data_IF_888409963790
#
_entry.id   IF_888409963790
#
_cell.length_a   1.000
_cell.length_b   1.000
_cell.length_c   1.000
_cell.angle_alpha   90.00
_cell.angle_beta   90.00
_cell.angle_gamma   90.00
#
_symmetry.space_group_name_H-M   'P 1'
#
loop_
_entity.id
_entity.type
_entity.pdbx_description
1 polymer ?
#
# COMPACT_ATOMS: atom_id res chain seq x y z
N UNK A 1 46.20 21.30 -25.10
CA UNK A 1 46.17 20.63 -24.11
C UNK A 1 44.63 20.44 -24.29
N UNK A 2 44.14 19.05 -24.62
CA UNK A 2 42.79 19.19 -24.28
C UNK A 2 41.87 19.16 -23.69
N UNK A 3 40.46 19.64 -23.87
CA UNK A 3 39.19 20.65 -23.10
C UNK A 3 39.09 19.21 -22.27
N UNK A 4 39.20 19.12 -20.45
CA UNK A 4 38.43 18.53 -19.73
C UNK A 4 36.64 18.52 -20.03
N UNK A 5 36.18 17.92 -19.98
CA UNK A 5 34.71 18.15 -20.35
C UNK A 5 34.43 17.60 -18.79
N UNK A 6 34.32 18.61 -17.41
CA UNK A 6 33.43 18.92 -16.53
C UNK A 6 32.10 19.65 -16.75
N UNK A 7 31.42 18.17 -16.97
CA UNK A 7 29.65 18.86 -17.34
C UNK A 7 28.89 18.05 -16.86
N UNK A 8 28.27 18.26 -16.19
CA UNK A 8 26.93 17.49 -15.62
C UNK A 8 26.81 16.20 -15.05
N UNK A 9 26.96 15.54 -13.66
CA UNK A 9 26.68 14.24 -13.10
C UNK A 9 26.56 15.03 -11.95
N UNK A 10 25.10 16.22 -11.68
CA UNK A 10 24.57 16.81 -10.45
C UNK A 10 23.03 16.50 -10.68
N UNK A 11 22.16 15.43 -10.77
CA UNK A 11 20.95 15.07 -10.07
C UNK A 11 20.37 13.46 -10.24
N UNK A 12 20.97 12.76 -9.71
CA UNK A 12 20.33 11.52 -9.50
C UNK A 12 19.87 11.04 -8.20
N UNK A 13 19.34 12.26 -6.86
CA UNK A 13 19.59 12.08 -5.85
C UNK A 13 17.81 12.08 -5.48
N UNK A 14 17.12 11.78 -6.65
CA UNK A 14 15.73 11.80 -6.27
C UNK A 14 15.03 10.51 -6.64
N UNK A 15 15.29 9.21 -7.10
CA UNK A 15 14.21 8.09 -7.19
C UNK A 15 14.57 6.94 -6.58
N UNK A 16 14.61 7.08 -5.24
CA UNK A 16 14.94 5.89 -4.35
C UNK A 16 13.88 5.76 -3.28
N UNK A 17 12.83 6.53 -3.38
CA UNK A 17 11.76 6.50 -2.34
C UNK A 17 10.42 5.98 -2.43
N UNK A 18 10.36 5.48 -3.85
CA UNK A 18 8.85 5.15 -4.45
C UNK A 18 9.34 3.53 -5.25
N UNK A 19 10.33 2.51 -4.74
CA UNK A 19 10.22 1.89 -5.25
C UNK A 19 9.44 0.87 -4.45
N UNK A 20 8.19 0.11 -5.02
CA UNK A 20 7.65 -0.90 -4.94
C UNK A 20 8.59 -1.98 -3.97
N UNK A 21 8.25 -2.63 -3.13
CA UNK A 21 8.34 -3.55 -2.70
C UNK A 21 7.63 -4.73 -2.76
N UNK A 22 7.98 -5.54 -3.75
CA UNK A 22 7.98 -6.71 -4.28
C UNK A 22 7.49 -7.68 -3.53
N UNK A 23 8.18 -7.55 -2.04
CA UNK A 23 8.16 -8.97 -0.92
C UNK A 23 6.54 -8.63 -0.32
N UNK A 24 6.12 -7.57 -0.49
CA UNK A 24 4.69 -7.78 0.20
C UNK A 24 3.68 -8.09 -0.63
N UNK A 25 2.89 -8.83 -0.44
CA UNK A 25 1.65 -9.60 -0.81
C UNK A 25 0.36 -8.98 0.00
N UNK A 26 -0.30 -8.39 -0.99
CA UNK A 26 -1.62 -7.46 -0.45
C UNK A 26 -2.21 -8.47 -0.92
N UNK A 27 -3.64 -8.01 0.13
CA UNK A 27 -4.92 -8.70 0.25
C UNK A 27 -6.18 -7.77 0.65
N UNK A 28 -7.09 -8.23 0.17
CA UNK A 28 -8.44 -7.85 0.38
C UNK A 28 -9.47 -8.82 1.58
N UNK A 29 -10.03 -7.92 2.10
CA UNK A 29 -11.47 -8.38 3.50
C UNK A 29 -12.08 -7.36 3.52
N UNK A 30 -13.27 -7.38 2.89
CA UNK A 30 -14.56 -6.67 3.04
C UNK A 30 -14.54 -5.02 2.77
N UNK A 31 -13.66 -5.62 0.96
CA UNK A 31 -13.22 -3.51 0.15
C UNK A 31 -11.83 -2.96 1.73
N UNK A 32 -11.32 -3.94 2.64
CA UNK A 32 -10.16 -3.05 3.10
C UNK A 32 -9.13 -3.88 2.88
N UNK A 33 -8.30 -3.50 2.82
CA UNK A 33 -6.91 -3.48 1.86
C UNK A 33 -5.73 -4.06 3.33
N UNK A 34 -5.20 -5.33 3.02
CA UNK A 34 -4.34 -5.45 3.72
C UNK A 34 -3.36 -6.67 3.60
N UNK A 35 -2.51 -7.25 4.50
CA UNK A 35 -1.47 -8.24 3.66
C UNK A 35 -1.79 -9.36 4.12
N UNK A 36 -0.94 -10.44 3.15
CA UNK A 36 -1.27 -11.86 3.27
C UNK A 36 -0.96 -12.47 4.79
N UNK A 37 0.37 -11.70 5.22
CA UNK A 37 1.01 -11.99 6.74
C UNK A 37 -0.16 -11.34 7.53
N UNK A 38 -0.51 -10.37 7.79
CA UNK A 38 -1.44 -9.99 8.57
C UNK A 38 -2.11 -10.98 8.62
N UNK A 39 -3.34 -11.59 7.50
CA UNK A 39 -4.26 -12.38 7.72
C UNK A 39 -3.95 -13.54 8.13
N UNK A 40 -2.61 -14.44 7.27
CA UNK A 40 -1.90 -15.73 8.30
C UNK A 40 -1.55 -15.28 9.51
N UNK A 41 -1.02 -14.40 10.08
CA UNK A 41 -1.19 -14.28 11.69
C UNK A 41 -2.71 -14.49 12.66
N UNK A 42 -3.45 -13.71 11.73
CA UNK A 42 -5.12 -13.82 12.21
C UNK A 42 -5.71 -15.15 11.81
N UNK A 43 -5.52 -16.26 11.58
CA UNK A 43 -6.14 -17.03 10.55
C UNK A 43 -7.56 -17.63 11.71
N UNK A 44 -7.79 -17.56 13.12
CA UNK A 44 -8.75 -17.60 13.89
C UNK A 44 -10.07 -16.44 12.92
N UNK A 45 -9.65 -15.56 12.56
CA UNK A 45 -10.69 -14.70 11.99
C UNK A 45 -11.16 -14.87 10.72
N UNK A 46 -10.34 -15.62 9.98
CA UNK A 46 -10.28 -16.01 8.31
C UNK A 46 -11.30 -17.19 8.17
N UNK A 47 -12.61 -16.94 7.78
CA UNK A 47 -12.97 -17.97 7.05
C UNK A 47 -13.36 -18.78 6.15
N UNK A 48 -12.66 -17.90 4.51
CA UNK A 48 -11.60 -18.64 3.35
C UNK A 48 -11.05 -17.56 3.02
N UNK A 49 -10.31 -17.95 1.55
CA UNK A 49 -9.24 -17.38 0.84
C UNK A 49 -9.56 -17.86 -0.91
N UNK A 50 -9.48 -16.53 -1.56
CA UNK A 50 -9.51 -16.87 -2.91
C UNK A 50 -8.65 -15.88 -2.99
N UNK A 51 -7.63 -17.01 -4.16
CA UNK A 51 -6.13 -16.29 -4.68
C UNK A 51 -6.39 -16.10 -6.40
N UNK A 52 -6.12 -14.60 -6.70
CA UNK A 52 -6.12 -14.32 -8.45
C UNK A 52 -4.62 -14.11 -8.65
N UNK A 53 -4.53 -15.02 -9.65
CA UNK A 53 -2.99 -15.01 -10.15
C UNK A 53 -2.47 -13.72 -10.58
N UNK A 54 -3.22 -12.67 -11.15
CA UNK A 54 -2.74 -11.29 -11.18
C UNK A 54 -3.88 -10.22 -12.26
N UNK A 55 -3.94 -9.00 -12.59
CA UNK A 55 -4.80 -8.15 -12.36
C UNK A 55 -6.06 -8.82 -13.52
N UNK A 56 -5.80 -9.74 -14.46
CA UNK A 56 -6.48 -10.14 -15.67
C UNK A 56 -7.24 -10.79 -15.04
N UNK A 57 -7.34 -11.22 -13.93
CA UNK A 57 -7.98 -12.72 -12.75
C UNK A 57 -9.11 -12.05 -12.03
N UNK A 58 -8.85 -10.64 -11.80
CA UNK A 58 -9.72 -9.95 -11.03
C UNK A 58 -11.16 -9.58 -11.52
N UNK A 59 -12.11 -10.28 -10.12
CA UNK A 59 -13.34 -10.28 -10.96
C UNK A 59 -13.79 -8.47 -10.47
N UNK A 60 -14.90 -8.05 -11.30
CA UNK A 60 -15.19 -6.60 -11.25
C UNK A 60 -15.12 -5.93 -10.10
N UNK A 61 -16.24 -6.42 -8.91
CA UNK A 61 -15.34 -5.83 -7.67
C UNK A 61 -14.32 -5.53 -7.05
N UNK A 62 -13.35 -6.54 -7.64
CA UNK A 62 -12.11 -6.09 -6.85
C UNK A 62 -11.21 -5.46 -8.27
N UNK A 63 -11.71 -5.15 -9.44
CA UNK A 63 -10.68 -4.50 -10.13
C UNK A 63 -10.08 -2.77 -9.98
N UNK A 64 -10.80 -2.37 -8.65
CA UNK A 64 -10.19 -1.17 -8.29
C UNK A 64 -8.80 -1.68 -7.02
N UNK A 65 -8.54 -2.85 -7.36
CA UNK A 65 -7.46 -2.83 -6.73
C UNK A 65 -6.05 -3.67 -7.74
N UNK A 66 -6.30 -3.66 -8.81
CA UNK A 66 -5.40 -4.22 -10.10
C UNK A 66 -3.64 -3.54 -9.70
N UNK A 67 -4.12 -2.28 -9.62
CA UNK A 67 -2.16 -1.69 -9.38
C UNK A 67 -1.42 -2.40 -7.79
N UNK A 68 -2.39 -3.14 -7.02
CA UNK A 68 -1.20 -3.71 -6.14
C UNK A 68 -1.54 -5.28 -6.80
N UNK A 69 -2.26 -5.40 -7.52
CA UNK A 69 -2.33 -6.98 -7.64
C UNK A 69 -1.10 -7.85 -8.86
N UNK A 70 -0.44 -7.09 -9.34
CA UNK A 70 0.83 -7.73 -10.55
C UNK A 70 1.28 -8.79 -10.04
N UNK A 71 1.33 -9.54 -8.79
CA UNK A 71 2.06 -10.44 -8.16
C UNK A 71 0.99 -11.45 -7.61
N UNK A 72 -0.28 -11.22 -8.09
CA UNK A 72 -1.76 -11.65 -7.36
C UNK A 72 -2.17 -11.05 -6.50
N UNK A 73 -3.39 -11.10 -5.85
CA UNK A 73 -4.03 -10.47 -5.03
C UNK A 73 -4.78 -11.95 -4.21
N UNK A 74 -4.91 -11.68 -3.00
CA UNK A 74 -5.61 -12.89 -2.01
C UNK A 74 -6.97 -12.03 -1.43
N UNK A 75 -8.04 -12.07 -2.12
CA UNK A 75 -9.17 -12.18 -1.13
C UNK A 75 -9.59 -12.82 -0.24
N UNK A 76 -9.73 -12.97 1.28
CA UNK A 76 -10.13 -13.21 2.07
C UNK A 76 -11.80 -12.84 2.43
N UNK A 77 -12.51 -13.71 2.97
CA UNK A 77 -13.69 -13.80 3.79
C UNK A 77 -13.50 -14.25 5.40
N UNK A 78 -13.79 -13.01 6.18
CA UNK A 78 -13.85 -12.66 6.97
C UNK A 78 -14.95 -13.71 8.22
N UNK A 79 -14.65 -14.31 9.01
CA UNK A 79 -16.60 -14.97 9.81
C UNK A 79 -17.21 -13.64 10.48
N UNK A 80 -18.56 -14.29 10.63
CA UNK A 80 -19.17 -13.23 10.97
C UNK A 80 -18.88 -13.02 12.58
N UNK A 81 -19.19 -11.57 13.11
CA UNK A 81 -18.91 -11.31 14.28
C UNK A 81 -17.16 -10.94 14.50
N UNK A 82 -16.32 -10.80 13.52
CA UNK A 82 -14.94 -10.64 13.85
C UNK A 82 -14.47 -9.67 12.78
N UNK A 83 -15.59 -9.07 12.55
CA UNK A 83 -15.15 -7.70 11.77
C UNK A 83 -14.94 -6.61 12.30
N UNK A 84 -14.77 -6.59 13.75
CA UNK A 84 -14.42 -5.34 14.16
C UNK A 84 -12.86 -5.41 14.18
N UNK A 85 -11.81 -5.76 12.96
CA UNK A 85 -10.63 -5.07 13.26
C UNK A 85 -10.52 -3.91 12.63
N UNK A 86 -9.50 -3.18 13.52
CA UNK A 86 -9.30 -1.52 13.05
C UNK A 86 -8.77 -1.74 11.90
N UNK A 87 -9.54 -0.05 11.47
CA UNK A 87 -9.82 0.16 10.10
C UNK A 87 -9.10 1.76 9.57
N UNK A 88 -8.58 2.07 8.68
CA UNK A 88 -8.43 4.13 8.49
C UNK A 88 -8.83 4.29 7.32
N UNK A 89 -9.40 5.03 7.09
CA UNK A 89 -9.40 5.49 5.20
C UNK A 89 -7.80 6.17 5.12
N UNK A 90 -7.47 6.41 3.80
CA UNK A 90 -5.90 7.01 3.17
C UNK A 90 -6.60 8.67 3.87
N UNK A 91 -7.59 9.13 3.36
CA UNK A 91 -8.03 10.41 3.82
C UNK A 91 -7.39 11.20 5.40
N UNK A 92 -7.95 9.93 6.44
CA UNK A 92 -7.84 10.03 7.81
C UNK A 92 -7.19 9.65 8.03
N UNK A 93 -6.22 9.04 7.45
CA UNK A 93 -4.67 8.89 7.80
C UNK A 93 -3.94 10.21 7.28
N UNK A 94 -3.69 10.52 6.09
CA UNK A 94 -3.53 11.89 5.95
C UNK A 94 -3.90 13.15 6.43
N UNK A 95 -5.66 13.13 7.03
CA UNK A 95 -5.62 14.24 8.16
C UNK A 95 -4.50 13.64 9.67
N UNK A 96 -4.13 13.02 9.62
CA UNK A 96 -3.76 12.51 10.83
C UNK A 96 -2.03 12.88 11.33
N UNK A 97 -1.46 13.69 9.92
CA UNK A 97 -0.61 13.71 9.98
C UNK A 97 -0.44 15.40 9.05
N UNK A 98 -1.10 15.78 8.92
CA UNK A 98 -1.59 17.30 8.64
C UNK A 98 -1.91 17.71 7.71
N UNK A 99 -2.06 16.65 6.51
CA UNK A 99 -1.96 16.81 5.34
C UNK A 99 -3.18 17.03 4.45
N UNK A 100 -3.66 17.16 3.39
CA UNK A 100 -4.67 17.80 2.46
C UNK A 100 -5.10 15.83 2.22
N UNK A 101 -6.70 15.82 2.49
CA UNK A 101 -7.15 14.67 3.08
C UNK A 101 -6.92 13.68 1.34
N UNK A 102 -7.10 14.62 0.27
CA UNK A 102 -7.15 13.75 -1.04
C UNK A 102 -5.35 13.27 -1.44
N UNK A 103 -4.49 14.06 -0.80
CA UNK A 103 -3.00 13.15 -1.08
C UNK A 103 -2.86 11.98 -1.01
N UNK A 104 -1.92 11.40 -2.06
CA UNK A 104 -2.06 10.09 -2.51
C UNK A 104 -1.30 9.62 -1.48
N UNK A 105 -1.28 8.43 -1.16
CA UNK A 105 -0.73 7.80 0.12
C UNK A 105 0.42 6.03 -0.41
N UNK A 106 1.33 6.44 -0.23
CA UNK A 106 2.23 5.10 -0.52
C UNK A 106 2.57 4.21 0.50
N UNK A 107 2.18 3.36 0.12
CA UNK A 107 2.26 2.15 0.97
C UNK A 107 3.10 0.73 0.10
N UNK A 108 4.30 0.71 1.02
CA UNK A 108 5.36 -0.09 -0.09
C UNK A 108 5.75 -0.17 -1.07
N UNK A 109 5.99 1.54 -1.69
CA UNK A 109 6.26 1.95 -2.96
C UNK A 109 4.94 2.17 -3.94
N UNK A 110 4.00 1.18 -3.45
CA UNK A 110 2.50 1.33 -4.54
C UNK A 110 1.89 2.74 -4.05
N UNK A 111 1.60 3.45 -5.30
CA UNK A 111 1.02 4.64 -5.11
C UNK A 111 -0.84 4.24 -5.30
N UNK A 112 -1.22 4.80 -3.75
CA UNK A 112 -2.92 4.79 -3.65
C UNK A 112 -3.02 5.85 -3.36
N UNK A 113 -3.90 6.69 -4.60
CA UNK A 113 -3.90 7.53 -5.18
C UNK A 113 -5.79 7.90 -4.91
N UNK A 114 -6.49 6.94 -4.72
CA UNK A 114 -8.22 7.11 -4.20
C UNK A 114 -8.17 6.95 -2.70
N UNK A 115 -8.00 8.57 -1.89
CA UNK A 115 -8.17 8.45 -0.55
C UNK A 115 -9.21 8.03 -0.10
N UNK A 116 -10.47 7.86 -0.48
CA UNK A 116 -11.41 6.92 0.07
C UNK A 116 -10.82 5.07 0.58
N UNK A 117 -9.83 4.51 -0.34
CA UNK A 117 -9.87 3.73 -0.09
C UNK A 117 -9.24 3.32 1.89
N UNK A 118 -9.93 2.34 2.43
CA UNK A 118 -9.47 1.57 3.53
C UNK A 118 -7.86 1.02 3.96
N UNK A 119 -7.68 0.95 5.57
CA UNK A 119 -6.60 -0.34 5.15
C UNK A 119 -6.77 -0.89 6.09
N UNK A 120 -6.64 -1.70 6.83
CA UNK A 120 -6.24 -2.28 8.27
C UNK A 120 -5.13 -2.01 9.16
N UNK A 121 -5.47 -1.01 10.01
CA UNK A 121 -4.73 -0.45 11.34
C UNK A 121 -3.60 -1.80 11.25
N UNK A 122 -3.64 -2.74 11.58
CA UNK A 122 -2.67 -4.06 11.94
C UNK A 122 -1.62 -3.75 10.95
N UNK A 123 -1.59 -3.63 9.47
CA UNK A 123 -0.73 -3.12 8.57
C UNK A 123 -0.02 -1.72 8.56
N UNK A 124 -0.09 -0.83 9.41
CA UNK A 124 0.49 -0.07 9.44
C UNK A 124 1.86 0.15 10.63
N UNK A 125 2.83 0.01 9.82
CA UNK A 125 4.18 -0.31 10.30
C UNK A 125 5.04 1.26 10.76
N UNK A 126 6.02 1.61 10.01
CA UNK A 126 6.48 2.72 9.27
C UNK A 126 6.03 3.80 8.92
N UNK A 127 5.69 4.92 9.42
CA UNK A 127 5.16 5.76 8.22
C UNK A 127 5.94 7.43 8.56
N UNK A 128 6.28 7.58 7.08
CA UNK A 128 7.03 8.23 7.12
C UNK A 128 6.23 9.74 5.89
N UNK A 129 6.48 11.31 6.82
CA UNK A 129 5.99 12.37 5.75
C UNK A 129 7.34 12.81 5.13
N UNK A 130 7.44 12.54 3.34
CA UNK A 130 8.87 13.15 2.97
C UNK A 130 7.71 13.92 1.46
N UNK A 131 8.87 15.00 1.09
CA UNK A 131 8.73 15.55 0.34
C UNK A 131 8.61 14.80 -1.25
N UNK A 132 7.54 14.42 -2.45
CA UNK A 132 7.45 13.58 -3.53
C UNK A 132 6.72 14.90 -4.02
N UNK A 133 7.76 14.72 -5.47
CA UNK A 133 7.26 15.86 -6.53
C UNK A 133 6.61 17.48 -5.81
N UNK A 134 7.52 17.67 -4.78
CA UNK A 134 7.09 19.53 -4.22
C UNK A 134 5.75 19.21 -3.81
N UNK A 135 5.46 17.69 -3.27
CA UNK A 135 4.25 17.83 -2.25
C UNK A 135 4.38 17.13 -0.92
N UNK A 136 4.42 17.24 0.45
CA UNK A 136 4.58 16.22 2.09
C UNK A 136 3.48 15.16 1.42
N UNK A 137 3.79 13.65 1.59
CA UNK A 137 3.17 12.69 0.95
C UNK A 137 3.69 11.61 1.83
N UNK A 138 2.71 10.72 2.46
CA UNK A 138 2.86 9.91 3.13
C UNK A 138 3.40 8.02 2.41
N UNK A 139 4.11 7.81 3.22
CA UNK A 139 4.88 6.44 2.73
C UNK A 139 4.69 5.70 3.96
N UNK A 140 4.10 4.58 3.63
CA UNK A 140 4.32 3.35 4.61
C UNK A 140 4.47 2.35 4.65
N UNK A 141 5.73 1.77 5.53
CA UNK A 141 6.32 0.85 5.22
C UNK A 141 5.24 -0.37 5.70
N UNK A 142 4.65 -1.26 5.88
CA UNK A 142 3.67 -2.53 6.35
C UNK A 142 4.43 -2.71 7.86
N UNK A 143 4.06 -3.12 8.80
CA UNK A 143 4.44 -3.65 9.53
C UNK A 143 4.83 -5.85 9.25
N UNK A 144 5.58 -6.73 9.86
CA UNK A 144 6.09 -7.18 9.89
C UNK A 144 5.10 -8.51 10.29
N UNK A 145 4.50 -8.21 10.40
CA UNK A 145 3.10 -9.12 10.81
C UNK A 145 2.69 -10.02 10.10
N UNK A 146 3.98 -11.47 10.37
CA UNK A 146 4.16 -12.96 9.30
C UNK A 146 2.60 -13.82 9.55
#
# INVERSE_FOLDING_TARGET
MKKILYSFLILSSAVLSAQKNPSVKFAVANDIVGTMGMFNARKAVVQSSNVYKGPSALPQDLKKYSFIAEKGLTEFKIKNGYEGLDRVSLAQLNSQYGLPENTPVFIEGYEFSDSSMKIYGDIMGNVEVKDHNGRKTIFLSTSALK
#
